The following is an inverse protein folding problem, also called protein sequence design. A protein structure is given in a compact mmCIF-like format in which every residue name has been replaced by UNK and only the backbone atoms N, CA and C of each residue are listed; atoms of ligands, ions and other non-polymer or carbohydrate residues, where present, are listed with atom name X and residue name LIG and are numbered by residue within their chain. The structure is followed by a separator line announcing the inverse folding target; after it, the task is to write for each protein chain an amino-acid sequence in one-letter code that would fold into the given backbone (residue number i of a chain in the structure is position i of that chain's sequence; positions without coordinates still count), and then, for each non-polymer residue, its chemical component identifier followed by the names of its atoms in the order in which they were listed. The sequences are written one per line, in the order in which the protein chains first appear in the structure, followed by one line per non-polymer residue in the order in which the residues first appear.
data_IF_432398443206
#
_entry.id   IF_432398443206
#
_cell.length_a   1.000
_cell.length_b   1.000
_cell.length_c   1.000
_cell.angle_alpha   90.00
_cell.angle_beta   90.00
_cell.angle_gamma   90.00
#
_symmetry.space_group_name_H-M   'P 1'
#
loop_
_entity.id
_entity.type
_entity.pdbx_description
1 polymer ?
#
# COMPACT_ATOMS: atom_id res chain seq x y z
N UNK A 1 5.50 4.51 9.93
CA UNK A 1 5.32 3.93 8.97
C UNK A 1 6.02 3.17 8.18
N UNK A 2 5.87 2.03 8.30
CA UNK A 2 7.56 1.77 7.08
C UNK A 2 7.32 1.58 5.70
N UNK A 3 8.30 2.42 5.10
CA UNK A 3 8.08 2.14 3.41
C UNK A 3 8.70 0.69 3.37
N UNK A 4 7.99 -0.31 2.25
CA UNK A 4 8.33 -1.31 1.93
C UNK A 4 8.53 -1.09 0.74
N UNK A 5 8.97 -2.47 -0.39
CA UNK A 5 9.36 -2.81 -1.67
C UNK A 5 8.37 -3.52 -1.94
N UNK A 6 7.50 -3.90 -3.07
CA UNK A 6 6.47 -4.51 -3.19
C UNK A 6 6.45 -6.34 -2.46
N UNK A 7 7.60 -7.16 -2.98
CA UNK A 7 7.73 -8.36 -1.89
C UNK A 7 7.62 -8.34 -0.31
N UNK A 8 8.59 -7.33 0.29
CA UNK A 8 8.64 -7.05 1.14
C UNK A 8 7.19 -6.67 2.17
N UNK A 9 6.18 -6.11 1.58
CA UNK A 9 5.15 -5.43 1.49
C UNK A 9 4.13 -6.54 1.61
N UNK A 10 4.27 -7.48 0.72
CA UNK A 10 3.60 -8.79 0.38
C UNK A 10 3.55 -9.58 0.97
N UNK A 11 4.89 -9.97 1.68
CA UNK A 11 5.57 -11.00 2.72
C UNK A 11 4.28 -10.47 4.46
N UNK A 12 5.04 -8.72 4.65
CA UNK A 12 4.28 -8.66 5.96
C UNK A 12 2.88 -8.40 6.20
N UNK A 13 2.46 -8.03 5.02
CA UNK A 13 0.97 -8.56 4.79
C UNK A 13 -0.12 -9.26 5.13
N UNK A 14 1.07 -10.70 4.92
CA UNK A 14 0.68 -11.77 5.03
C UNK A 14 0.50 -12.07 7.01
N UNK A 15 2.23 -11.87 7.21
CA UNK A 15 1.79 -11.78 8.44
C UNK A 15 1.04 -10.58 9.26
N UNK A 16 0.51 -9.41 8.70
CA UNK A 16 -0.53 -8.98 9.40
C UNK A 16 -1.86 -9.75 9.13
N UNK A 17 -2.41 -10.33 8.01
CA UNK A 17 -3.32 -11.14 8.04
C UNK A 17 -3.93 -12.20 9.10
N UNK A 18 -2.29 -12.90 9.11
CA UNK A 18 -2.46 -13.80 10.22
C UNK A 18 -2.65 -13.54 11.98
N UNK A 19 -1.88 -12.35 12.15
CA UNK A 19 -2.28 -11.66 13.33
C UNK A 19 -3.62 -11.07 13.34
N UNK A 20 -4.17 -11.22 12.36
CA UNK A 20 -5.79 -10.36 12.49
C UNK A 20 -6.72 -11.32 12.90
N UNK A 21 -6.23 -12.92 12.18
CA UNK A 21 -7.34 -13.79 13.32
C UNK A 21 -8.07 -14.02 14.36
N UNK A 22 -6.48 -13.56 15.47
CA UNK A 22 -7.04 -13.82 16.50
C UNK A 22 -7.70 -12.37 17.17
N UNK A 23 -6.96 -11.64 16.59
CA UNK A 23 -7.64 -10.36 17.43
C UNK A 23 -7.53 -9.12 16.17
N UNK A 24 -8.91 -8.28 15.82
CA UNK A 24 -8.79 -7.14 14.98
C UNK A 24 -8.84 -7.48 13.63
N UNK A 25 -8.95 -5.95 13.02
CA UNK A 25 -9.38 -6.54 11.13
C UNK A 25 -7.61 -5.29 10.54
N UNK A 26 -7.85 -5.68 9.32
CA UNK A 26 -6.66 -5.63 8.57
C UNK A 26 -7.62 -3.86 7.95
N UNK A 27 -6.92 -2.70 8.00
CA UNK A 27 -7.72 -1.69 7.10
C UNK A 27 -6.54 -1.71 5.68
N UNK A 28 -7.05 -1.65 4.83
CA UNK A 28 -6.24 -1.19 3.31
C UNK A 28 -6.91 -0.12 3.01
N UNK A 29 -6.01 0.48 2.67
CA UNK A 29 -5.63 2.22 1.55
C UNK A 29 -4.94 2.26 0.47
N UNK A 30 -5.96 2.57 -0.60
CA UNK A 30 -5.26 2.91 -1.95
C UNK A 30 -5.32 4.38 -2.39
N UNK A 31 -4.08 4.96 -2.46
CA UNK A 31 -4.48 6.31 -3.46
C UNK A 31 -3.62 6.55 -4.18
N UNK A 32 -3.84 7.61 -5.52
CA UNK A 32 -2.90 7.87 -6.34
C UNK A 32 -1.68 8.40 -5.68
N UNK A 33 -0.72 8.38 -5.71
CA UNK A 33 0.51 8.85 -5.20
C UNK A 33 1.25 9.33 -6.84
N UNK A 34 1.68 10.46 -6.76
CA UNK A 34 2.46 11.22 -7.99
C UNK A 34 3.71 11.39 -7.44
N UNK A 35 4.23 10.93 -6.40
CA UNK A 35 5.83 10.99 -6.05
C UNK A 35 5.95 12.37 -5.23
N UNK A 36 5.41 12.66 -4.93
CA UNK A 36 5.57 13.79 -3.78
C UNK A 36 5.38 13.92 -2.82
N UNK A 37 6.50 13.97 -1.79
CA UNK A 37 6.86 13.86 -0.52
C UNK A 37 6.48 15.14 0.08
N UNK A 38 6.58 16.12 -0.69
CA UNK A 38 6.83 17.73 -0.11
C UNK A 38 5.36 18.34 -0.08
N UNK A 39 5.20 19.05 1.26
CA UNK A 39 3.63 19.41 0.94
C UNK A 39 3.57 20.25 -0.01
N UNK A 40 2.09 20.88 -0.84
CA UNK A 40 1.98 21.70 -1.62
C UNK A 40 2.45 23.38 -1.30
N UNK A 41 3.18 24.20 -1.93
CA UNK A 41 3.68 25.50 -1.88
C UNK A 41 2.75 26.04 -1.63
N UNK A 42 2.53 27.23 -0.90
CA UNK A 42 1.85 28.35 -0.28
C UNK A 42 1.62 29.31 -1.44
N UNK A 43 0.62 29.73 -1.84
CA UNK A 43 0.37 30.99 -2.74
C UNK A 43 2.00 32.46 -3.01
N UNK A 44 2.25 32.19 -4.43
CA UNK A 44 3.21 32.72 -4.60
C UNK A 44 4.87 32.02 -4.76
N UNK A 45 4.64 31.05 -4.61
CA UNK A 45 5.93 30.10 -4.95
C UNK A 45 5.62 28.96 -6.23
N UNK A 46 6.41 29.31 -7.20
CA UNK A 46 6.27 28.00 -8.21
C UNK A 46 5.39 26.66 -8.04
N UNK A 47 4.50 26.61 -9.56
CA UNK A 47 3.85 25.28 -9.27
C UNK A 47 4.46 24.01 -9.09
N UNK A 48 4.34 23.36 -8.28
CA UNK A 48 4.82 21.35 -8.80
C UNK A 48 4.77 21.33 -10.04
N UNK A 49 5.63 20.77 -10.63
CA UNK A 49 5.88 19.95 -11.98
C UNK A 49 4.84 18.80 -12.34
N UNK A 50 4.02 19.00 -12.99
CA UNK A 50 2.44 17.51 -13.53
C UNK A 50 3.46 16.13 -13.15
N UNK A 51 2.87 15.71 -12.66
CA UNK A 51 2.99 14.13 -12.08
C UNK A 51 2.78 13.54 -13.84
N UNK A 52 4.26 12.79 -14.22
CA UNK A 52 5.00 12.12 -14.62
C UNK A 52 4.40 10.68 -14.86
N UNK A 53 4.19 10.38 -13.93
CA UNK A 53 4.22 8.54 -13.28
C UNK A 53 3.24 8.65 -12.52
N UNK A 54 2.14 7.63 -12.91
CA UNK A 54 1.02 6.68 -12.13
C UNK A 54 1.64 6.45 -11.18
N UNK A 55 1.73 6.14 -10.24
CA UNK A 55 1.80 5.42 -9.01
C UNK A 55 0.87 5.28 -8.02
N UNK A 56 0.38 4.47 -7.11
CA UNK A 56 -0.12 3.91 -6.17
C UNK A 56 0.43 3.52 -4.85
N UNK A 57 0.08 4.42 -3.85
CA UNK A 57 0.17 4.42 -2.10
C UNK A 57 -0.33 3.40 -1.68
N UNK A 58 0.37 2.58 -1.62
CA UNK A 58 -1.19 1.33 -0.35
C UNK A 58 -0.09 1.38 0.69
N UNK A 59 -1.39 1.36 1.74
CA UNK A 59 -0.78 1.86 3.08
C UNK A 59 -1.98 0.11 3.48
N UNK A 60 -1.00 -0.48 4.54
CA UNK A 60 -1.93 -1.46 5.40
C UNK A 60 -1.66 -1.29 7.12
N UNK A 61 -2.77 -1.15 7.93
CA UNK A 61 -2.69 -0.74 8.95
C UNK A 61 -3.18 -2.13 9.67
N UNK A 62 -2.48 -3.03 11.12
CA UNK A 62 -3.45 -3.55 12.04
C UNK A 62 -3.05 -3.06 13.68
N UNK A 63 -4.01 -2.30 14.20
CA UNK A 63 -3.76 -1.56 15.58
C UNK A 63 -2.41 -0.22 15.56
N UNK A 64 -1.69 -1.07 15.47
CA UNK A 64 0.00 -0.47 15.63
C UNK A 64 0.94 -0.39 14.84
N UNK A 65 0.57 -1.83 14.04
CA UNK A 65 1.74 -1.67 13.13
C UNK A 65 0.83 -1.09 11.50
N UNK A 66 1.73 -0.35 11.01
CA UNK A 66 1.39 0.46 9.81
C UNK A 66 2.65 0.40 8.82
N UNK A 67 2.26 -0.70 7.73
CA UNK A 67 3.05 -0.82 6.58
C UNK A 67 2.40 0.18 5.57
N UNK A 68 3.59 0.25 4.31
CA UNK A 68 3.19 0.91 3.24
C UNK A 68 3.76 0.92 1.85
N UNK A 69 3.76 0.33 0.72
CA UNK A 69 4.52 0.61 -0.59
C UNK A 69 4.05 1.56 -1.06
N UNK A 70 4.60 1.72 -2.17
CA UNK A 70 4.35 2.47 -3.58
C UNK A 70 4.59 1.18 -4.73
N UNK A 71 4.16 1.44 -5.51
CA UNK A 71 3.43 0.52 -6.73
C UNK A 71 3.75 1.30 -7.68
N UNK A 72 4.42 0.87 -8.99
CA UNK A 72 4.77 1.61 -10.22
C UNK A 72 3.52 1.17 -11.18
N UNK A 73 3.25 1.84 -12.37
CA UNK A 73 2.16 1.64 -13.25
C UNK A 73 2.91 -0.17 -14.17
N UNK A 74 4.08 -0.34 -13.97
CA UNK A 74 5.24 -1.37 -14.53
C UNK A 74 4.81 -2.63 -13.95
N UNK A 75 5.03 -2.77 -12.39
CA UNK A 75 4.69 -3.73 -11.63
C UNK A 75 3.16 -3.99 -11.47
N UNK A 76 2.20 -2.72 -11.84
CA UNK A 76 0.54 -3.15 -11.09
C UNK A 76 0.15 -4.78 -11.13
N UNK A 77 0.40 -4.85 -12.41
CA UNK A 77 0.12 -6.71 -13.02
C UNK A 77 0.35 -7.57 -12.33
N UNK A 78 1.65 -7.81 -11.54
CA UNK A 78 2.27 -8.78 -11.05
C UNK A 78 1.74 -8.41 -9.62
N UNK A 79 1.97 -7.41 -8.78
CA UNK A 79 1.32 -7.18 -7.77
C UNK A 79 0.06 -7.65 -7.32
N UNK A 80 -1.33 -7.01 -8.45
CA UNK A 80 -2.15 -7.65 -8.54
C UNK A 80 -2.49 -8.94 -8.49
N UNK A 81 -1.66 -9.76 -9.31
CA UNK A 81 -2.03 -11.40 -9.36
C UNK A 81 -1.14 -11.67 -7.95
N UNK A 82 -0.38 -11.10 -7.53
CA UNK A 82 0.38 -11.59 -6.01
C UNK A 82 -1.07 -11.18 -5.16
N UNK A 83 -1.66 -10.30 -5.06
CA UNK A 83 -1.96 -9.19 -3.57
C UNK A 83 -3.62 -10.48 -3.63
N UNK A 84 -4.17 -10.40 -5.45
CA UNK A 84 -5.60 -11.60 -5.31
C UNK A 84 -4.85 -12.52 -4.51
N UNK A 85 -4.24 -13.39 -5.44
CA UNK A 85 -3.44 -14.78 -5.01
C UNK A 85 -3.52 -14.96 -2.79
N UNK A 86 -2.83 -13.63 -2.50
CA UNK A 86 -2.94 -13.72 -0.97
C UNK A 86 -4.36 -13.41 -0.30
N UNK A 87 -5.16 -12.38 -0.91
CA UNK A 87 -6.52 -12.45 -0.74
C UNK A 87 -7.43 -13.26 -0.29
N UNK A 88 -7.37 -14.41 -1.80
CA UNK A 88 -8.18 -15.74 -1.51
C UNK A 88 -7.46 -17.33 -0.46
N UNK A 89 -6.14 -16.44 -0.35
CA UNK A 89 -5.27 -17.62 0.76
C UNK A 89 -5.48 -17.21 1.76
N UNK A 90 -6.28 -16.15 2.47
CA UNK A 90 -5.94 -15.78 3.71
C UNK A 90 -7.24 -15.24 4.40
N UNK A 91 -8.13 -14.47 3.33
CA UNK A 91 -9.27 -13.92 4.13
C UNK A 91 -10.54 -15.03 3.96
N UNK A 92 -10.50 -15.61 3.23
CA UNK A 92 -11.48 -16.98 2.69
C UNK A 92 -11.26 -18.00 3.66
N UNK A 93 -10.34 -18.11 4.81
CA UNK A 93 -10.20 -18.40 5.99
C UNK A 93 -10.49 -18.59 6.67
N UNK A 94 -11.32 -16.89 6.85
CA UNK A 94 -12.24 -16.49 7.93
C UNK A 94 -13.56 -16.27 8.04
N UNK A 95 -14.10 -17.04 7.03
CA UNK A 95 -15.35 -16.64 6.94
C UNK A 95 -15.98 -18.32 7.08
#
# INVERSE_FOLDING_TARGET
MVLLENDLFLSELTKLFQKARMKGSVLMTFKRYDGRDKPIPREGRPPLPEPQEHMCLIRAKLKTIKIATVVHQKDINKFQVAYSNLLKGRVMLCL
#
